data_IF_765945510966
#
_entry.id   IF_765945510966
#
_cell.length_a   1.000
_cell.length_b   1.000
_cell.length_c   1.000
_cell.angle_alpha   90.00
_cell.angle_beta   90.00
_cell.angle_gamma   90.00
#
_symmetry.space_group_name_H-M   'P 1'
#
loop_
_entity.id
_entity.type
_entity.pdbx_description
1 polymer ?
#
# COMPACT_ATOMS: atom_id res chain seq x y z
N UNK A 1 -31.45 -20.42 -3.14
CA UNK A 1 -31.62 -19.63 -1.51
C UNK A 1 -30.80 -20.57 -0.74
N UNK A 2 -31.18 -21.69 -0.40
CA UNK A 2 -30.93 -22.46 0.35
C UNK A 2 -29.60 -23.19 0.93
N UNK A 3 -28.52 -23.08 -0.78
CA UNK A 3 -27.30 -23.58 -1.01
C UNK A 3 -26.05 -22.08 -0.90
N UNK A 4 -26.92 -20.98 -0.95
CA UNK A 4 -26.40 -20.06 -0.80
C UNK A 4 -26.30 -19.44 0.80
N UNK A 5 -26.50 -19.78 0.91
CA UNK A 5 -26.98 -19.59 2.43
C UNK A 5 -25.73 -20.44 3.49
N UNK A 6 -25.29 -21.84 3.24
CA UNK A 6 -24.29 -22.34 3.67
C UNK A 6 -23.34 -22.06 3.41
N UNK A 7 -22.98 -21.72 1.80
CA UNK A 7 -21.72 -20.93 1.62
C UNK A 7 -21.04 -20.12 2.72
N UNK A 8 -22.30 -19.47 3.47
CA UNK A 8 -21.63 -17.94 3.91
C UNK A 8 -21.56 -18.31 5.63
N UNK A 9 -22.24 -19.16 6.00
CA UNK A 9 -22.06 -19.96 7.45
C UNK A 9 -21.04 -20.66 7.67
N UNK A 10 -20.03 -21.18 6.57
CA UNK A 10 -18.81 -22.10 6.83
C UNK A 10 -18.12 -21.27 6.99
N UNK A 11 -17.98 -19.82 6.30
CA UNK A 11 -16.80 -18.56 6.37
C UNK A 11 -16.97 -18.06 7.68
N UNK A 12 -18.19 -18.22 8.24
CA UNK A 12 -18.35 -17.33 9.79
C UNK A 12 -17.92 -18.08 10.90
N UNK A 13 -17.55 -19.39 10.60
CA UNK A 13 -17.28 -20.74 11.59
C UNK A 13 -15.74 -20.80 12.00
N UNK A 14 -14.89 -20.51 10.84
CA UNK A 14 -13.67 -20.91 10.76
C UNK A 14 -12.69 -19.64 12.24
N UNK A 15 -13.68 -18.25 12.50
CA UNK A 15 -13.09 -17.45 13.28
C UNK A 15 -13.12 -17.49 14.84
N UNK A 16 -13.41 -19.15 15.22
CA UNK A 16 -14.01 -19.71 16.58
C UNK A 16 -12.77 -20.62 17.20
N UNK A 17 -11.48 -20.45 16.89
CA UNK A 17 -10.61 -21.72 17.47
C UNK A 17 -9.07 -20.80 17.69
N UNK A 18 -8.95 -20.56 18.73
CA UNK A 18 -7.13 -20.55 19.10
C UNK A 18 -6.27 -21.58 18.11
N UNK A 19 -6.78 -23.22 17.99
CA UNK A 19 -5.52 -23.62 17.31
C UNK A 19 -5.10 -23.71 15.98
N UNK A 20 -6.44 -22.99 15.36
CA UNK A 20 -6.29 -22.66 13.91
C UNK A 20 -5.10 -21.05 13.37
N UNK A 21 -4.70 -20.75 14.32
CA UNK A 21 -3.84 -20.03 13.86
C UNK A 21 -2.01 -20.63 12.65
N UNK A 22 -2.19 -22.11 13.29
CA UNK A 22 -1.26 -22.60 12.16
C UNK A 22 -1.93 -23.09 11.34
N UNK A 23 -3.00 -24.11 11.64
CA UNK A 23 -3.89 -24.17 10.12
C UNK A 23 -4.37 -22.73 8.89
N UNK A 24 -4.77 -22.10 9.42
CA UNK A 24 -5.06 -20.43 8.34
C UNK A 24 -3.35 -20.35 8.05
N UNK A 25 -2.02 -19.92 9.21
CA UNK A 25 -1.36 -19.73 8.80
C UNK A 25 -0.67 -20.43 7.26
N UNK A 26 -0.56 -22.13 7.78
CA UNK A 26 -0.05 -22.75 6.64
C UNK A 26 -1.32 -22.93 5.12
N UNK A 27 -2.66 -22.44 5.23
CA UNK A 27 -3.53 -22.15 4.36
C UNK A 27 -3.45 -21.02 3.48
N UNK A 28 -2.82 -19.78 4.23
CA UNK A 28 -1.89 -18.71 3.59
C UNK A 28 -0.71 -18.77 3.24
N UNK A 29 -0.23 -19.44 3.64
CA UNK A 29 1.15 -19.75 2.98
C UNK A 29 1.40 -20.72 1.45
N UNK A 30 0.37 -21.59 2.08
CA UNK A 30 0.11 -22.30 0.53
C UNK A 30 -0.83 -22.12 -0.61
N UNK A 31 -1.56 -20.97 -0.29
CA UNK A 31 -2.50 -19.58 -1.57
C UNK A 31 -1.39 -18.44 -1.94
N UNK A 32 -0.66 -18.28 -0.99
CA UNK A 32 0.14 -16.95 -1.33
C UNK A 32 0.87 -16.77 -2.47
N UNK A 33 1.61 -17.50 -2.82
CA UNK A 33 1.81 -17.69 -4.39
C UNK A 33 1.03 -16.71 -5.28
N UNK A 34 -0.44 -17.24 -4.99
CA UNK A 34 -1.45 -17.52 -5.95
C UNK A 34 -1.83 -15.86 -5.21
N UNK A 35 -1.84 -15.40 -4.62
CA UNK A 35 -2.94 -14.09 -3.75
C UNK A 35 -1.42 -12.75 -3.45
N UNK A 36 -0.69 -12.96 -3.44
CA UNK A 36 0.15 -11.79 -3.17
C UNK A 36 -0.68 -10.74 -3.57
N UNK A 37 -0.60 -10.22 -4.96
CA UNK A 37 -1.70 -8.86 -5.53
C UNK A 37 -2.77 -8.48 -4.28
N UNK A 38 -3.68 -9.81 -3.87
CA UNK A 38 -4.91 -9.38 -3.11
C UNK A 38 -4.45 -9.43 -1.93
N UNK A 39 -3.36 -9.59 -1.09
CA UNK A 39 -3.01 -9.89 -0.36
C UNK A 39 -2.41 -8.30 0.10
N UNK A 40 -1.55 -7.93 -0.40
CA UNK A 40 -1.06 -6.70 -0.34
C UNK A 40 -2.64 -5.57 -0.90
N UNK A 41 -3.61 -5.55 -1.61
CA UNK A 41 -4.55 -5.18 -1.61
C UNK A 41 -5.37 -4.86 -0.39
N UNK A 42 -5.60 -6.00 0.03
CA UNK A 42 -6.13 -6.50 1.79
C UNK A 42 -5.64 -5.69 2.82
N UNK A 43 -3.90 -6.29 2.81
CA UNK A 43 -3.23 -5.05 3.62
C UNK A 43 -2.99 -3.52 3.25
N UNK A 44 -2.75 -2.97 2.46
CA UNK A 44 -3.43 -1.60 2.13
C UNK A 44 -4.68 -1.05 3.06
N UNK A 45 -5.74 -2.04 2.19
CA UNK A 45 -6.95 -1.51 2.82
C UNK A 45 -7.17 -1.41 4.24
N UNK A 46 -6.57 -2.20 4.70
CA UNK A 46 -6.75 -2.56 6.29
C UNK A 46 -6.03 -1.58 6.94
N UNK A 47 -4.88 -0.96 6.17
CA UNK A 47 -3.81 -0.08 7.39
C UNK A 47 -4.91 1.34 6.66
N UNK A 48 -5.48 1.96 5.61
CA UNK A 48 -6.20 2.68 5.13
C UNK A 48 -7.39 2.65 6.06
N UNK A 49 -7.94 1.92 6.79
CA UNK A 49 -9.61 2.12 7.65
C UNK A 49 -8.66 2.21 8.96
N UNK A 50 -7.43 1.92 9.05
CA UNK A 50 -6.75 2.16 10.40
C UNK A 50 -6.60 3.47 10.80
N UNK A 51 -5.70 3.92 9.82
CA UNK A 51 -4.87 5.33 9.43
C UNK A 51 -6.05 6.69 9.87
N UNK A 52 -6.80 6.43 9.81
CA UNK A 52 -7.95 7.48 10.14
C UNK A 52 -8.29 7.97 11.52
N UNK A 53 -7.88 7.36 12.83
CA UNK A 53 -7.56 7.46 13.79
C UNK A 53 -6.01 8.17 14.73
N UNK A 54 -6.04 8.40 15.78
CA UNK A 54 -4.87 8.73 16.74
C UNK A 54 -4.49 7.68 17.46
N UNK A 55 -5.21 6.69 17.07
CA UNK A 55 -4.25 5.18 18.25
C UNK A 55 -2.85 4.92 17.97
N UNK A 56 -2.19 4.24 18.59
CA UNK A 56 -0.85 3.72 18.36
C UNK A 56 -0.91 3.19 17.04
N UNK A 57 -2.02 2.20 16.82
CA UNK A 57 -2.13 1.59 15.31
C UNK A 57 -2.43 2.29 14.40
N UNK A 58 -3.07 3.52 14.45
CA UNK A 58 -3.70 4.48 13.26
C UNK A 58 -2.20 4.99 12.84
N UNK A 59 -1.44 5.81 13.77
CA UNK A 59 -0.47 6.62 13.66
C UNK A 59 0.72 5.15 12.96
N UNK A 60 0.87 4.16 13.73
CA UNK A 60 2.20 2.91 12.83
C UNK A 60 1.08 2.80 11.43
N UNK A 61 -0.10 2.69 11.34
CA UNK A 61 -0.84 2.56 9.90
C UNK A 61 -0.34 3.31 8.59
N UNK A 62 -0.76 4.96 8.72
CA UNK A 62 -0.36 6.36 8.76
C UNK A 62 1.40 5.94 8.24
N UNK A 63 2.36 5.76 9.11
CA UNK A 63 3.80 5.58 8.75
C UNK A 63 3.97 4.85 7.97
N UNK A 64 3.25 3.39 8.29
CA UNK A 64 3.24 2.14 6.78
C UNK A 64 2.99 2.66 5.67
N UNK A 65 1.72 3.69 5.37
CA UNK A 65 1.22 3.72 4.16
C UNK A 65 2.11 4.70 3.52
N UNK A 66 2.73 5.73 4.21
CA UNK A 66 3.18 6.95 3.89
C UNK A 66 4.72 5.81 3.03
N UNK A 67 5.03 4.99 3.77
CA UNK A 67 6.67 4.52 3.52
C UNK A 67 6.39 3.49 2.31
N UNK A 68 5.65 2.68 2.50
CA UNK A 68 4.93 2.24 1.00
C UNK A 68 4.98 3.03 -0.49
N UNK A 69 3.94 4.23 0.08
CA UNK A 69 4.04 5.32 -1.06
C UNK A 69 5.14 6.32 -1.57
N UNK A 70 6.03 6.19 -0.82
CA UNK A 70 7.67 6.73 -0.72
C UNK A 70 8.39 5.38 -1.47
N UNK A 71 8.18 3.90 -1.03
CA UNK A 71 9.17 3.38 -2.14
C UNK A 71 8.52 2.98 -3.03
N UNK A 72 6.68 2.99 -3.48
CA UNK A 72 6.40 3.00 -5.16
C UNK A 72 6.76 3.99 -5.56
N UNK A 73 6.76 5.37 -5.35
CA UNK A 73 7.64 6.13 -6.03
C UNK A 73 8.87 6.66 -6.35
N UNK A 74 9.85 6.12 -5.41
CA UNK A 74 11.28 5.54 -5.87
C UNK A 74 11.22 4.84 -6.60
N UNK A 75 10.88 3.42 -7.16
CA UNK A 75 10.21 1.98 -7.58
C UNK A 75 9.93 2.77 -9.41
N UNK A 76 9.30 3.40 -9.26
CA UNK A 76 8.51 4.16 -10.23
C UNK A 76 9.13 5.31 -10.63
N UNK A 77 10.20 5.66 -9.88
CA UNK A 77 11.09 7.05 -10.53
C UNK A 77 11.55 7.15 -12.33
N UNK A 78 11.32 7.89 -12.73
CA UNK A 78 12.18 8.20 -14.17
C UNK A 78 13.16 8.45 -14.29
N UNK A 79 14.06 8.63 -15.11
CA UNK A 79 15.65 8.88 -15.43
C UNK A 79 15.46 10.41 -14.99
N UNK A 80 16.23 10.20 -13.96
CA UNK A 80 16.89 11.83 -13.58
C UNK A 80 17.27 12.79 -14.35
N UNK A 81 17.23 13.94 -14.23
CA UNK A 81 16.85 15.30 -15.18
C UNK A 81 17.53 16.02 -14.83
N UNK A 82 18.51 17.13 -15.33
CA UNK A 82 19.28 18.40 -14.79
C UNK A 82 18.65 19.33 -14.66
N UNK A 83 19.35 20.27 -14.05
CA UNK A 83 18.44 21.12 -13.30
C UNK A 83 17.77 22.18 -14.80
N UNK A 84 18.62 22.51 -15.68
CA UNK A 84 17.78 22.57 -16.57
C UNK A 84 17.14 22.80 -17.50
N UNK A 85 16.54 20.81 -17.60
CA UNK A 85 15.48 20.58 -17.84
C UNK A 85 14.08 20.99 -16.66
N UNK A 86 14.36 21.45 -15.55
CA UNK A 86 13.14 21.23 -14.99
C UNK A 86 13.44 22.78 -13.96
N UNK A 87 14.69 24.11 -14.50
CA UNK A 87 14.59 25.05 -13.72
C UNK A 87 13.28 25.80 -13.89
N UNK A 88 12.39 26.05 -13.21
CA UNK A 88 10.97 26.82 -13.33
C UNK A 88 11.38 28.57 -13.83
N UNK A 89 10.62 29.36 -14.74
CA UNK A 89 10.81 30.69 -15.06
C UNK A 89 11.34 31.54 -14.26
N UNK A 90 12.13 32.90 -13.68
CA UNK A 90 12.41 33.27 -13.08
C UNK A 90 13.34 32.60 -12.29
N UNK A 91 14.68 31.62 -12.50
CA UNK A 91 15.19 30.89 -12.02
C UNK A 91 15.16 30.60 -10.59
N UNK A 92 13.40 30.31 -10.28
CA UNK A 92 12.68 29.46 -9.05
C UNK A 92 13.14 28.24 -8.74
N UNK A 93 13.73 27.93 -7.59
CA UNK A 93 14.17 26.70 -6.70
C UNK A 93 13.58 25.89 -5.82
N UNK A 94 12.87 25.20 -6.01
CA UNK A 94 11.40 24.96 -4.95
C UNK A 94 11.60 22.90 -4.98
N UNK A 95 10.62 22.19 -3.81
CA UNK A 95 10.47 20.97 -3.97
C UNK A 95 9.89 20.70 -5.46
N UNK A 96 9.41 21.12 -6.15
CA UNK A 96 9.21 20.67 -7.33
C UNK A 96 10.28 20.41 -8.38
N UNK A 97 11.07 21.70 -8.78
CA UNK A 97 11.91 21.31 -9.36
C UNK A 97 13.09 20.17 -8.59
N UNK A 98 13.11 20.15 -7.38
CA UNK A 98 13.82 18.78 -6.87
C UNK A 98 12.90 17.38 -7.43
N UNK A 99 11.69 17.32 -7.29
CA UNK A 99 11.27 16.16 -7.62
C UNK A 99 11.44 16.31 -9.02
N UNK A 100 11.31 16.93 -10.12
CA UNK A 100 11.73 16.93 -11.65
C UNK A 100 12.90 16.22 -11.38
N UNK A 101 14.06 16.80 -11.29
CA UNK A 101 15.36 16.27 -11.36
C UNK A 101 15.56 15.17 -10.54
N UNK A 102 14.88 14.80 -9.62
CA UNK A 102 14.68 13.14 -9.13
C UNK A 102 14.12 12.34 -10.20
N UNK A 103 13.83 12.63 -11.23
CA UNK A 103 12.62 12.07 -11.57
C UNK A 103 11.28 11.28 -11.08
N UNK A 104 11.08 12.20 -10.38
CA UNK A 104 9.61 11.59 -9.48
C UNK A 104 8.60 12.55 -10.21
N UNK A 105 8.65 13.80 -10.70
CA UNK A 105 7.71 14.87 -11.22
C UNK A 105 7.95 14.58 -13.06
N UNK A 106 6.54 14.97 -13.84
CA UNK A 106 6.93 15.63 -14.96
C UNK A 106 6.87 17.11 -14.57
N UNK A 107 7.12 17.91 -15.54
CA UNK A 107 7.53 19.39 -15.66
C UNK A 107 6.43 19.79 -15.94
N UNK A 108 5.56 20.30 -15.87
CA UNK A 108 4.19 21.04 -15.99
C UNK A 108 4.48 22.39 -15.86
N UNK A 109 5.38 23.56 -15.44
CA UNK A 109 5.68 24.50 -15.68
C UNK A 109 6.54 25.69 -16.88
#
# INVERSE_FOLDING_TARGET
MKRTAILALAIVSLAANADDQTALSKAIDAIKPATNAAGEYVSKSIMQSLSGNDTAMGRAARNNLERQAKAEREANRGTRKTMKECIKPGNVIDEDVQECIMGMRERDW
#
